data_IF_374705657562
#
_entry.id   IF_374705657562
#
_cell.length_a   1.000
_cell.length_b   1.000
_cell.length_c   1.000
_cell.angle_alpha   90.00
_cell.angle_beta   90.00
_cell.angle_gamma   90.00
#
_symmetry.space_group_name_H-M   'P 1'
#
loop_
_entity.id
_entity.type
_entity.pdbx_description
1 polymer ?
#
# COMPACT_ATOMS: atom_id res chain seq x y z
N UNK A 1 19.84 11.52 -2.33
CA UNK A 1 20.48 9.89 -2.06
C UNK A 1 20.56 8.85 -2.95
N UNK A 2 21.40 8.21 -2.69
CA UNK A 2 21.57 6.96 -3.71
C UNK A 2 20.70 6.22 -3.65
N UNK A 3 20.13 5.80 -5.23
CA UNK A 3 18.76 5.47 -5.99
C UNK A 3 18.32 4.46 -4.88
N UNK A 4 19.45 3.33 -4.69
CA UNK A 4 19.17 1.89 -3.80
C UNK A 4 18.58 2.45 -2.09
N UNK A 5 19.04 3.65 -1.74
CA UNK A 5 18.27 3.67 -0.27
C UNK A 5 16.89 4.24 -0.47
N UNK A 6 16.15 4.89 -1.33
CA UNK A 6 14.16 4.83 -1.80
C UNK A 6 13.86 3.26 -2.17
N UNK A 7 14.24 2.44 -2.38
CA UNK A 7 13.85 0.95 -2.75
C UNK A 7 13.99 0.15 -1.22
N UNK A 8 14.68 0.46 -0.49
CA UNK A 8 14.74 0.08 0.91
C UNK A 8 13.59 0.84 1.81
N UNK A 9 13.33 1.98 1.55
CA UNK A 9 12.75 2.87 2.13
C UNK A 9 11.14 2.41 2.18
N UNK A 10 10.40 2.39 0.89
CA UNK A 10 9.78 2.13 0.20
C UNK A 10 9.37 0.31 0.14
N UNK A 11 10.05 -0.30 0.56
CA UNK A 11 9.81 -1.39 0.71
C UNK A 11 9.42 -1.96 2.29
N UNK A 12 10.65 -1.81 3.21
CA UNK A 12 9.86 -1.23 4.73
C UNK A 12 8.37 -0.66 4.83
N UNK A 13 8.36 0.81 4.47
CA UNK A 13 7.23 1.72 4.93
C UNK A 13 5.66 0.66 4.18
N UNK A 14 6.35 0.30 3.19
CA UNK A 14 4.93 -0.94 2.08
C UNK A 14 4.51 -2.26 3.19
N UNK A 15 5.78 -2.80 3.73
CA UNK A 15 5.36 -3.77 4.50
C UNK A 15 5.02 -3.48 6.25
N UNK A 16 5.26 -2.56 6.46
CA UNK A 16 4.76 -2.01 8.17
C UNK A 16 3.10 -1.09 7.70
N UNK A 17 3.13 -0.63 6.63
CA UNK A 17 1.46 -0.15 6.39
C UNK A 17 0.63 -1.05 6.03
N UNK A 18 1.43 -2.37 5.18
CA UNK A 18 -0.10 -3.41 5.06
C UNK A 18 -0.47 -3.86 6.18
N UNK A 19 -0.30 -4.34 7.36
CA UNK A 19 -0.83 -4.77 8.69
C UNK A 19 -1.78 -3.91 9.35
N UNK A 20 -1.38 -2.48 9.02
CA UNK A 20 -2.11 -1.78 9.12
C UNK A 20 -3.18 -1.28 8.74
N UNK A 21 -3.61 -1.13 7.06
CA UNK A 21 -4.50 -1.05 6.45
C UNK A 21 -5.41 -2.56 6.90
N UNK A 22 -4.88 -3.75 6.66
CA UNK A 22 -5.48 -4.78 6.89
C UNK A 22 -6.28 -4.50 8.58
N UNK A 23 -5.42 -4.12 9.80
CA UNK A 23 -6.58 -4.06 10.57
C UNK A 23 -7.38 -2.76 10.58
N UNK A 24 -6.94 -1.64 10.12
CA UNK A 24 -7.94 -0.45 9.52
C UNK A 24 -9.44 -0.74 8.83
N UNK A 25 -9.36 -1.86 8.31
CA UNK A 25 -10.26 -2.72 6.97
C UNK A 25 -11.56 -2.78 8.19
N UNK A 26 -10.69 -3.58 9.11
CA UNK A 26 -11.46 -4.72 10.43
C UNK A 26 -12.22 -3.65 11.01
N UNK A 27 -11.64 -3.16 11.92
CA UNK A 27 -12.14 -2.27 12.64
C UNK A 27 -13.40 -1.25 12.06
N UNK A 28 -12.97 -0.95 10.77
CA UNK A 28 -14.01 0.03 9.92
C UNK A 28 -15.21 -0.58 9.63
N UNK A 29 -15.92 -1.79 10.03
CA UNK A 29 -16.71 -1.95 9.72
C UNK A 29 -17.54 -2.59 10.94
N UNK A 30 -18.83 -2.33 11.44
CA UNK A 30 -19.38 -2.75 12.83
C UNK A 30 -20.81 -2.71 12.30
N UNK A 31 -21.52 -4.20 12.51
CA UNK A 31 -22.39 -4.52 12.40
C UNK A 31 -23.22 -4.40 13.51
N UNK A 32 -24.44 -3.59 13.26
CA UNK A 32 -25.00 -2.67 13.94
C UNK A 32 -26.65 -3.46 13.91
N UNK A 33 -27.47 -3.53 14.89
CA UNK A 33 -28.55 -3.57 14.48
C UNK A 33 -29.48 -1.83 14.55
N UNK A 34 -30.49 -1.84 13.35
CA UNK A 34 -30.75 -0.57 13.51
C UNK A 34 -32.38 -0.16 12.59
N UNK A 35 -33.43 0.48 12.99
CA UNK A 35 -34.74 -0.34 12.81
C UNK A 35 -35.08 -1.17 12.15
N UNK A 36 -34.63 -1.79 13.34
CA UNK A 36 -35.23 -3.83 13.18
C UNK A 36 -34.60 -4.58 12.12
N UNK A 37 -33.33 -4.12 11.87
CA UNK A 37 -32.05 -4.54 10.58
C UNK A 37 -30.77 -4.51 11.10
N UNK A 38 -30.16 -5.70 10.19
CA UNK A 38 -29.04 -5.85 10.77
C UNK A 38 -28.25 -4.93 9.58
N UNK A 39 -27.45 -3.71 9.95
CA UNK A 39 -26.40 -2.97 8.79
C UNK A 39 -25.17 -3.11 9.46
N UNK A 40 -24.25 -3.10 8.24
CA UNK A 40 -22.87 -2.79 7.99
C UNK A 40 -23.08 -0.90 7.96
N UNK A 41 -22.22 -0.36 9.38
CA UNK A 41 -21.85 0.84 9.34
C UNK A 41 -20.47 1.12 9.53
N UNK A 42 -19.96 1.80 8.69
CA UNK A 42 -18.80 2.89 8.40
C UNK A 42 -18.37 3.26 9.32
N UNK A 43 -17.19 3.37 10.13
CA UNK A 43 -16.25 4.09 11.60
C UNK A 43 -15.42 4.85 10.39
N UNK A 44 -15.69 6.35 10.04
CA UNK A 44 -15.31 7.53 9.50
C UNK A 44 -13.77 6.97 10.23
N UNK A 45 -13.51 7.18 10.82
CA UNK A 45 -12.13 7.42 11.94
C UNK A 45 -10.69 6.24 11.22
N UNK A 46 -11.30 5.07 11.06
CA UNK A 46 -10.53 4.19 9.89
C UNK A 46 -10.64 4.40 8.98
N UNK A 47 -11.75 4.70 7.69
CA UNK A 47 -11.46 5.31 6.53
C UNK A 47 -10.45 6.45 6.22
N UNK A 48 -10.35 7.45 7.84
CA UNK A 48 -9.31 8.09 7.59
C UNK A 48 -8.06 8.00 7.32
N UNK A 49 -7.66 6.68 8.04
CA UNK A 49 -6.23 6.12 7.83
C UNK A 49 -5.71 5.25 7.07
N UNK A 50 -6.76 4.58 6.40
CA UNK A 50 -6.86 4.01 4.98
C UNK A 50 -6.65 4.85 3.72
N UNK A 51 -7.40 6.19 4.22
CA UNK A 51 -7.19 6.84 3.02
C UNK A 51 -5.77 7.71 2.89
N UNK A 52 -5.36 7.91 4.01
CA UNK A 52 -3.47 8.38 4.74
C UNK A 52 -2.70 7.95 3.90
N UNK A 53 -3.18 6.53 4.36
CA UNK A 53 -1.72 5.62 3.92
C UNK A 53 -1.81 5.44 2.06
N UNK A 54 -3.15 5.47 1.99
CA UNK A 54 -3.58 5.22 -0.10
C UNK A 54 -2.65 6.43 -0.23
N UNK A 55 -2.66 7.18 -0.13
CA UNK A 55 -2.17 8.81 -0.51
C UNK A 55 -0.52 8.75 -0.58
N UNK A 56 -0.54 8.29 0.82
CA UNK A 56 1.33 7.98 0.78
C UNK A 56 2.35 7.20 0.01
N UNK A 57 1.10 5.77 -0.40
CA UNK A 57 1.75 4.67 -1.59
C UNK A 57 1.61 5.54 -2.62
N UNK A 58 0.63 6.49 -2.85
CA UNK A 58 0.56 7.35 -4.83
C UNK A 58 1.66 7.90 -4.85
N UNK A 59 2.16 9.01 -3.34
CA UNK A 59 3.09 9.69 -3.74
C UNK A 59 4.37 9.11 -3.86
N UNK A 60 4.38 7.96 -3.45
CA UNK A 60 5.72 7.14 -3.44
C UNK A 60 6.13 6.57 -4.54
N UNK A 61 4.68 5.58 -4.97
CA UNK A 61 4.95 5.10 -6.17
C UNK A 61 5.33 6.15 -7.86
N UNK A 62 4.80 7.11 -7.45
CA UNK A 62 4.78 8.46 -8.67
C UNK A 62 6.12 8.83 -8.37
N UNK A 63 6.73 8.82 -7.45
CA UNK A 63 8.30 9.31 -6.93
C UNK A 63 9.38 8.38 -7.58
N UNK A 64 9.28 7.16 -7.57
CA UNK A 64 9.13 5.96 -8.14
C UNK A 64 9.59 6.17 -9.36
N UNK A 65 8.63 6.09 -10.34
CA UNK A 65 8.47 5.98 -11.29
C UNK A 65 9.48 6.98 -12.33
N UNK A 66 9.11 8.33 -11.50
CA UNK A 66 10.37 9.46 -11.98
C UNK A 66 11.34 9.44 -11.98
N UNK A 67 11.91 8.99 -10.50
CA UNK A 67 13.51 8.56 -10.47
C UNK A 67 13.91 7.25 -11.58
N UNK A 68 12.64 6.31 -11.52
CA UNK A 68 13.49 4.83 -11.89
C UNK A 68 13.12 4.63 -13.54
N UNK A 69 12.48 5.91 -14.11
CA UNK A 69 11.93 6.23 -15.24
C UNK A 69 13.66 5.05 -16.54
N UNK A 70 14.44 5.18 -16.41
CA UNK A 70 15.42 4.84 -17.38
C UNK A 70 15.75 3.49 -16.79
N UNK A 71 15.30 2.61 -15.64
CA UNK A 71 16.07 1.45 -15.71
C UNK A 71 14.73 0.47 -16.16
N UNK A 72 15.70 -0.41 -17.03
CA UNK A 72 14.94 -1.16 -18.13
C UNK A 72 14.34 -2.91 -17.83
N UNK A 73 14.75 -3.32 -17.02
CA UNK A 73 14.44 -4.57 -16.74
C UNK A 73 14.23 -5.04 -15.23
N UNK A 74 13.07 -5.40 -15.42
CA UNK A 74 12.07 -6.50 -13.83
C UNK A 74 12.01 -5.52 -12.90
N UNK A 75 12.24 -4.02 -12.66
CA UNK A 75 11.82 -3.50 -11.18
C UNK A 75 10.52 -2.53 -11.18
N UNK A 76 10.10 -2.26 -12.82
CA UNK A 76 8.69 -1.90 -12.72
C UNK A 76 7.59 -2.24 -11.97
N UNK A 77 7.74 -3.41 -11.95
CA UNK A 77 6.59 -4.51 -11.08
C UNK A 77 6.42 -4.11 -9.76
N UNK A 78 7.61 -3.51 -8.96
CA UNK A 78 7.49 -3.63 -7.41
C UNK A 78 6.52 -1.75 -7.39
N UNK A 79 6.91 -0.63 -8.05
CA UNK A 79 6.10 0.44 -8.45
C UNK A 79 4.84 0.47 -8.59
N UNK A 80 4.68 -0.25 -9.75
CA UNK A 80 3.11 -0.72 -10.15
C UNK A 80 1.97 -1.35 -8.91
N UNK A 81 2.72 -2.47 -8.22
CA UNK A 81 2.29 -3.22 -7.37
C UNK A 81 1.53 -1.87 -5.79
N UNK A 82 2.53 -1.19 -6.09
CA UNK A 82 2.20 -0.22 -4.79
C UNK A 82 1.33 1.01 -5.52
N UNK A 83 1.37 1.26 -6.76
CA UNK A 83 0.44 2.05 -6.98
C UNK A 83 -1.22 1.21 -6.95
N UNK A 84 -1.11 -0.61 -7.52
CA UNK A 84 -2.43 -0.92 -7.30
C UNK A 84 -2.74 -0.28 -5.65
N UNK A 85 -1.99 -0.50 -4.78
CA UNK A 85 -2.29 -0.88 -3.38
C UNK A 85 -3.29 0.40 -3.44
N UNK A 86 -2.37 1.61 -3.59
CA UNK A 86 -3.10 2.82 -3.09
C UNK A 86 -4.45 2.85 -4.05
N UNK A 87 -4.81 2.50 -5.47
CA UNK A 87 -5.96 2.89 -6.13
C UNK A 87 -6.70 1.88 -5.14
N UNK A 88 -6.47 0.73 -4.88
CA UNK A 88 -7.57 0.05 -4.17
C UNK A 88 -7.71 0.00 -2.68
N UNK A 89 -6.96 0.89 -2.12
CA UNK A 89 -7.34 1.59 -0.62
C UNK A 89 -7.73 2.72 -0.44
N UNK A 90 -8.45 3.33 -1.87
CA UNK A 90 -9.16 4.77 -1.67
C UNK A 90 -10.87 4.03 -1.96
N UNK A 91 -10.92 2.56 -2.64
CA UNK A 91 -12.27 1.94 -2.41
C UNK A 91 -13.09 1.01 -1.32
N UNK A 92 -13.52 1.60 -0.49
CA UNK A 92 -13.76 0.77 0.59
C UNK A 92 -13.69 -0.65 1.17
N UNK A 93 -14.66 -1.22 0.38
CA UNK A 93 -14.76 -2.10 -0.19
C UNK A 93 -13.19 -3.59 -0.53
N UNK A 94 -12.85 -2.41 -1.15
CA UNK A 94 -11.33 -2.86 -1.69
C UNK A 94 -10.01 -2.75 -1.09
N UNK A 95 -10.11 -2.00 0.01
CA UNK A 95 -9.51 -1.54 0.70
C UNK A 95 -8.17 -2.93 1.41
N UNK A 96 -9.16 -4.24 1.72
CA UNK A 96 -8.65 -5.46 2.29
C UNK A 96 -7.10 -5.71 0.92
N UNK A 97 -7.95 -5.05 -0.29
CA UNK A 97 -6.51 -5.99 -1.45
C UNK A 97 -5.35 -4.61 -1.24
N UNK A 98 -5.84 -3.36 -0.71
CA UNK A 98 -4.09 -2.87 -0.61
C UNK A 98 -3.35 -3.34 -0.02
N UNK A 99 -3.90 -3.77 1.78
CA UNK A 99 -2.95 -4.60 2.38
C UNK A 99 -1.66 -5.83 1.52
N UNK A 100 -2.79 -6.58 0.61
CA UNK A 100 -2.06 -7.25 0.19
C UNK A 100 -0.99 -6.82 -1.09
N UNK A 101 -1.77 -6.01 -2.04
CA UNK A 101 -0.74 -5.68 -3.11
C UNK A 101 0.21 -4.98 -2.43
N UNK A 102 0.19 -3.74 -0.95
CA UNK A 102 1.52 -3.02 -0.72
C UNK A 102 2.16 -3.94 0.10
N UNK A 103 1.72 -5.80 0.75
CA UNK A 103 2.96 -6.26 0.93
C UNK A 103 3.75 -7.06 -0.02
N UNK A 104 3.36 -7.27 -1.17
CA UNK A 104 3.80 -7.53 -2.55
C UNK A 104 4.62 -6.87 -2.97
N UNK A 105 4.34 -5.37 -2.99
CA UNK A 105 5.34 -4.36 -3.21
C UNK A 105 6.49 -4.56 -2.29
N UNK A 106 6.18 -4.97 -0.71
CA UNK A 106 7.30 -4.33 0.01
C UNK A 106 8.21 -5.51 -0.34
N UNK A 107 7.81 -6.85 -0.33
CA UNK A 107 8.22 -7.88 -0.70
C UNK A 107 9.81 -7.80 -2.10
N UNK A 108 8.90 -7.25 -3.16
CA UNK A 108 9.36 -7.14 -4.46
C UNK A 108 10.56 -5.88 -4.42
N UNK A 109 10.33 -5.11 -3.22
CA UNK A 109 11.55 -4.12 -2.97
C UNK A 109 12.61 -4.04 -2.19
N UNK A 110 12.40 -5.05 -1.43
CA UNK A 110 13.30 -5.95 -0.53
C UNK A 110 14.34 -6.96 -1.52
N UNK A 111 13.62 -7.68 -2.37
CA UNK A 111 14.50 -8.64 -3.16
C UNK A 111 15.19 -7.77 -4.33
N UNK A 112 14.19 -6.41 -4.91
CA UNK A 112 15.19 -5.48 -5.91
C UNK A 112 16.15 -4.90 -5.15
N UNK A 113 16.12 -4.65 -4.02
CA UNK A 113 17.39 -3.92 -3.11
C UNK A 113 18.30 -4.64 -2.94
N UNK A 114 18.10 -5.75 -2.57
CA UNK A 114 19.21 -7.15 -2.26
C UNK A 114 19.81 -7.46 -3.78
N UNK A 115 19.33 -7.69 -4.93
CA UNK A 115 19.74 -7.27 -6.13
C UNK A 115 20.93 -6.38 -6.25
N UNK A 116 20.67 -5.48 -5.34
CA UNK A 116 20.75 -3.89 -6.31
C UNK A 116 22.54 -3.71 -4.91
N UNK A 117 22.42 -4.50 -3.71
CA UNK A 117 23.58 -4.32 -3.40
C UNK A 117 24.52 -5.31 -3.36
N UNK A 118 24.33 -5.93 -4.49
CA UNK A 118 25.05 -7.35 -4.50
C UNK A 118 25.96 -7.50 -6.44
N UNK A 119 25.02 -6.55 -7.25
CA UNK A 119 26.20 -5.92 -8.07
C UNK A 119 26.70 -4.68 -7.95
#
# INVERSE_FOLDING_TARGET
>A
MKSNSLFFFNGIFALTCSPIIAFAFFYRWEIRFINGALRFVDKPAWAFSVNLISFIFLVCSILAIFIYRKESNGRKKSFLFLLVASITGFIPFLSFFSAIFALIAGILYLVDFNRLVKE
#
